data_IF_887194413643
#
_entry.id   IF_887194413643
#
_cell.length_a   1.000
_cell.length_b   1.000
_cell.length_c   1.000
_cell.angle_alpha   90.00
_cell.angle_beta   90.00
_cell.angle_gamma   90.00
#
_symmetry.space_group_name_H-M   'P 1'
#
loop_
_entity.id
_entity.type
_entity.pdbx_description
1 polymer ?
#
# COMPACT_ATOMS: atom_id res chain seq x y z
N UNK A 1 -45.33 -51.20 63.08
CA UNK A 1 -45.87 -50.35 61.66
C UNK A 1 -45.55 -49.22 61.59
N UNK A 2 -44.40 -48.77 61.03
CA UNK A 2 -44.50 -47.18 60.96
C UNK A 2 -44.55 -46.90 59.51
N UNK A 3 -45.51 -46.25 59.08
CA UNK A 3 -45.49 -45.31 57.94
C UNK A 3 -44.65 -44.96 57.83
N UNK A 4 -44.56 -44.65 56.51
CA UNK A 4 -42.99 -43.98 55.67
C UNK A 4 -44.02 -43.12 54.78
N UNK A 5 -43.86 -41.54 55.14
CA UNK A 5 -44.74 -40.79 54.69
C UNK A 5 -43.70 -40.22 53.50
N UNK A 6 -44.34 -40.42 52.28
CA UNK A 6 -43.88 -40.60 50.39
C UNK A 6 -43.73 -39.10 50.24
N UNK A 7 -43.95 -37.74 51.47
CA UNK A 7 -43.67 -36.65 50.41
C UNK A 7 -42.38 -35.77 50.63
N UNK A 8 -41.41 -36.61 51.00
CA UNK A 8 -40.25 -36.02 50.59
C UNK A 8 -39.43 -36.30 49.87
N UNK A 9 -39.77 -37.03 49.06
CA UNK A 9 -38.64 -37.27 47.61
C UNK A 9 -38.80 -36.47 46.16
N UNK A 10 -40.23 -35.58 46.25
CA UNK A 10 -40.40 -34.95 45.18
C UNK A 10 -39.27 -33.21 45.43
N UNK A 11 -39.26 -32.88 46.38
CA UNK A 11 -38.67 -31.55 46.69
C UNK A 11 -37.01 -31.82 46.53
N UNK A 12 -36.47 -32.55 46.41
CA UNK A 12 -35.24 -33.30 46.45
C UNK A 12 -34.72 -33.18 44.54
N UNK A 13 -35.70 -33.67 43.93
CA UNK A 13 -35.56 -33.80 42.55
C UNK A 13 -35.89 -32.41 41.01
N UNK A 14 -36.55 -31.29 42.39
CA UNK A 14 -36.98 -30.03 41.69
C UNK A 14 -35.75 -29.33 41.71
N UNK A 15 -35.13 -29.02 42.65
CA UNK A 15 -33.77 -28.58 43.35
C UNK A 15 -32.68 -29.10 42.24
N UNK A 16 -32.89 -29.77 41.78
CA UNK A 16 -31.41 -30.73 40.77
C UNK A 16 -31.81 -30.08 39.50
N UNK A 17 -32.87 -30.11 38.92
CA UNK A 17 -33.31 -29.10 38.06
C UNK A 17 -32.79 -28.02 37.71
N UNK A 18 -33.38 -27.08 38.75
CA UNK A 18 -33.75 -25.89 38.70
C UNK A 18 -32.16 -25.41 38.53
N UNK A 19 -31.03 -26.03 39.26
CA UNK A 19 -29.47 -25.71 39.34
C UNK A 19 -28.89 -26.14 37.88
N UNK A 20 -29.64 -27.15 37.10
CA UNK A 20 -28.94 -28.07 35.72
C UNK A 20 -29.40 -27.30 34.59
N UNK A 21 -30.46 -26.38 34.83
CA UNK A 21 -30.96 -25.21 33.81
C UNK A 21 -30.28 -24.22 33.72
N UNK A 22 -29.64 -23.12 34.87
CA UNK A 22 -28.99 -22.42 35.34
C UNK A 22 -27.74 -22.54 34.86
N UNK A 23 -27.07 -23.86 34.33
CA UNK A 23 -25.30 -24.11 34.38
C UNK A 23 -25.23 -24.32 32.60
N UNK A 24 -26.62 -24.22 31.88
CA UNK A 24 -26.88 -24.25 30.37
C UNK A 24 -26.79 -23.31 29.45
N UNK A 25 -26.65 -21.85 30.37
CA UNK A 25 -26.96 -20.73 29.93
C UNK A 25 -25.45 -20.35 30.09
N UNK A 26 -24.32 -20.91 29.67
CA UNK A 26 -23.00 -20.26 29.80
C UNK A 26 -23.03 -20.06 28.06
N UNK A 27 -23.62 -18.69 27.69
CA UNK A 27 -23.58 -18.76 26.05
C UNK A 27 -22.51 -18.53 25.52
N UNK A 28 -21.66 -19.33 25.00
CA UNK A 28 -20.81 -19.86 23.57
C UNK A 28 -20.71 -18.19 23.77
N UNK A 29 -20.03 -17.40 24.05
CA UNK A 29 -19.53 -16.16 23.35
C UNK A 29 -18.75 -16.76 22.38
N UNK A 30 -19.28 -16.66 20.88
CA UNK A 30 -18.57 -17.19 20.38
C UNK A 30 -18.06 -15.36 19.92
N UNK A 31 -16.39 -15.22 19.99
CA UNK A 31 -15.95 -14.14 19.83
C UNK A 31 -16.17 -14.05 18.13
N UNK A 32 -16.66 -13.02 18.04
CA UNK A 32 -17.47 -12.95 16.29
C UNK A 32 -16.30 -12.41 15.55
N UNK A 33 -16.08 -13.67 14.52
CA UNK A 33 -14.78 -13.96 13.74
C UNK A 33 -14.66 -12.20 13.11
N UNK A 34 -13.63 -11.52 13.15
CA UNK A 34 -13.29 -10.33 12.36
C UNK A 34 -13.54 -10.37 11.21
N UNK A 35 -14.07 -9.40 10.46
CA UNK A 35 -14.42 -9.60 8.94
C UNK A 35 -12.66 -9.62 8.28
N UNK A 36 -12.79 -10.48 7.07
CA UNK A 36 -11.56 -10.76 6.61
C UNK A 36 -11.86 -9.85 4.94
N UNK A 37 -10.62 -8.66 5.40
CA UNK A 37 -10.37 -8.15 4.47
C UNK A 37 -9.07 -8.75 3.29
N UNK A 38 -8.97 -8.49 2.14
CA UNK A 38 -7.96 -8.92 1.50
C UNK A 38 -7.45 -7.66 0.70
N UNK A 39 -6.25 -7.25 1.17
CA UNK A 39 -5.56 -5.86 0.56
C UNK A 39 -4.39 -6.54 -0.07
N UNK A 40 -4.93 -6.34 -1.66
CA UNK A 40 -3.35 -6.37 -2.54
C UNK A 40 -2.70 -4.96 -3.17
N UNK A 41 -1.56 -5.63 -3.11
CA UNK A 41 -0.41 -4.64 -3.98
C UNK A 41 0.64 -5.23 -4.77
N UNK A 42 1.04 -4.11 -5.64
CA UNK A 42 1.12 -4.98 -7.02
C UNK A 42 3.08 -4.24 -7.02
N UNK A 43 3.54 -3.72 -5.83
CA UNK A 43 4.91 -3.20 -6.13
C UNK A 43 5.57 -4.09 -4.77
N UNK A 44 7.01 -4.21 -5.27
CA UNK A 44 7.92 -5.20 -4.35
C UNK A 44 9.24 -4.17 -3.81
N UNK A 45 8.33 -3.13 -3.05
CA UNK A 45 8.97 -2.01 -2.01
C UNK A 45 8.70 -1.92 -0.62
N UNK A 46 9.76 -1.31 -0.22
CA UNK A 46 9.46 -0.87 1.35
C UNK A 46 8.60 -0.27 1.47
N UNK A 47 7.60 0.69 1.04
CA UNK A 47 6.62 1.27 0.71
C UNK A 47 5.15 0.34 0.94
N UNK A 48 5.89 -0.79 0.95
CA UNK A 48 4.65 -1.96 1.61
C UNK A 48 4.42 -2.21 2.65
N UNK A 49 5.35 -1.75 3.56
CA UNK A 49 5.67 -2.36 4.99
C UNK A 49 4.40 -1.88 5.57
N UNK A 50 4.01 -0.79 5.45
CA UNK A 50 2.35 -0.49 6.70
C UNK A 50 1.55 -1.36 6.24
N UNK A 51 1.34 -1.91 5.17
CA UNK A 51 0.24 -3.14 5.45
C UNK A 51 0.51 -4.45 6.36
N UNK A 52 2.37 -4.83 5.68
CA UNK A 52 2.67 -6.05 6.46
C UNK A 52 2.91 -5.68 7.77
N UNK A 53 3.36 -4.42 8.60
CA UNK A 53 4.02 -4.61 9.86
C UNK A 53 2.31 -4.26 10.43
N UNK A 54 1.51 -3.71 9.98
CA UNK A 54 -0.18 -3.52 10.26
C UNK A 54 -0.77 -4.75 10.71
N UNK A 55 -0.68 -5.67 10.02
CA UNK A 55 -0.99 -7.18 9.85
C UNK A 55 -0.28 -7.70 11.05
N UNK A 56 0.85 -7.65 10.62
CA UNK A 56 1.87 -8.81 11.40
C UNK A 56 1.79 -8.48 12.95
N UNK A 57 1.66 -7.29 13.75
CA UNK A 57 1.13 -6.61 14.84
C UNK A 57 0.37 -6.34 15.26
N UNK A 58 -0.80 -6.66 14.54
CA UNK A 58 -2.36 -6.89 14.70
C UNK A 58 -3.10 -5.62 15.03
N UNK A 59 -2.19 -4.59 13.79
CA UNK A 59 -3.09 -3.48 14.28
C UNK A 59 -4.48 -2.99 13.51
N UNK A 60 -4.87 -3.43 12.72
CA UNK A 60 -5.84 -3.59 12.18
C UNK A 60 -6.54 -4.51 12.49
N UNK A 61 -6.51 -5.68 13.35
CA UNK A 61 -7.05 -6.43 14.51
C UNK A 61 -7.76 -5.84 15.54
N UNK A 62 -6.65 -4.70 15.79
CA UNK A 62 -7.15 -4.22 17.07
C UNK A 62 -8.94 -3.06 16.96
N UNK A 63 -8.63 -2.81 15.48
CA UNK A 63 -9.65 -2.19 15.01
C UNK A 63 -10.85 -2.75 14.57
N UNK A 64 -10.93 -3.89 14.97
CA UNK A 64 -12.24 -4.55 14.19
C UNK A 64 -12.03 -5.05 13.22
N UNK A 65 -10.82 -5.42 12.24
CA UNK A 65 -10.58 -5.79 11.06
C UNK A 65 -9.49 -7.39 10.79
N UNK A 66 -9.78 -7.94 9.94
CA UNK A 66 -8.22 -9.01 9.88
C UNK A 66 -8.01 -8.77 8.86
N UNK A 67 -6.93 -8.67 8.29
CA UNK A 67 -6.17 -8.09 7.34
C UNK A 67 -5.04 -9.25 6.23
N UNK A 68 -5.45 -9.69 5.11
CA UNK A 68 -4.67 -10.65 4.80
C UNK A 68 -3.81 -9.63 3.70
N UNK A 69 -2.52 -9.58 3.18
CA UNK A 69 -1.77 -8.60 2.83
C UNK A 69 -1.47 -9.78 1.33
N UNK A 70 -2.00 -9.26 0.24
CA UNK A 70 -1.70 -10.42 -0.63
C UNK A 70 -0.98 -9.50 -2.26
N UNK A 71 -0.10 -10.39 -2.67
CA UNK A 71 1.16 -9.86 -4.08
C UNK A 71 0.46 -10.35 -5.10
N UNK A 72 -0.41 -9.42 -5.71
CA UNK A 72 -0.58 -9.19 -7.15
C UNK A 72 0.45 -8.27 -7.91
N UNK A 73 0.82 -9.25 -9.23
CA UNK A 73 2.11 -8.58 -9.98
C UNK A 73 2.14 -7.01 -10.38
N UNK A 74 1.03 -6.83 -10.78
CA UNK A 74 0.57 -5.53 -11.66
C UNK A 74 -0.43 -4.84 -11.28
N UNK A 75 -0.69 -3.21 -11.61
CA UNK A 75 -1.75 -2.64 -11.54
C UNK A 75 -2.85 -3.09 -11.95
N UNK A 76 -2.91 -3.39 -13.17
CA UNK A 76 -4.10 -4.08 -14.15
C UNK A 76 -4.91 -5.42 -13.67
N UNK A 77 -3.93 -5.97 -13.31
CA UNK A 77 -4.03 -7.22 -12.39
C UNK A 77 -5.25 -6.74 -10.83
N UNK A 78 -4.42 -6.22 -10.31
CA UNK A 78 -4.95 -5.48 -9.32
C UNK A 78 -6.12 -5.14 -9.10
N UNK A 79 -6.55 -4.52 -10.62
CA UNK A 79 -7.87 -4.15 -10.59
C UNK A 79 -8.83 -4.91 -11.18
N UNK A 80 -8.20 -5.77 -12.14
CA UNK A 80 -8.76 -7.15 -12.33
C UNK A 80 -10.03 -7.78 -11.10
N UNK A 81 -9.06 -8.00 -10.17
CA UNK A 81 -8.85 -8.80 -8.52
C UNK A 81 -10.10 -8.54 -7.70
N UNK A 82 -9.86 -6.60 -8.02
CA UNK A 82 -10.89 -5.75 -6.93
C UNK A 82 -12.03 -5.70 -7.75
N UNK A 83 -12.45 -5.79 -8.98
CA UNK A 83 -13.52 -5.97 -10.07
C UNK A 83 -14.42 -7.50 -9.52
N UNK A 84 -13.60 -8.24 -10.40
CA UNK A 84 -14.48 -9.70 -9.29
C UNK A 84 -14.81 -9.95 -8.05
N UNK A 85 -14.25 -9.17 -7.06
CA UNK A 85 -14.13 -9.19 -5.84
C UNK A 85 -13.68 -10.35 -5.09
N UNK A 86 -12.15 -10.97 -5.69
CA UNK A 86 -11.26 -11.89 -4.99
C UNK A 86 -10.70 -10.77 -3.87
N UNK A 87 -10.61 -9.46 -4.08
CA UNK A 87 -10.01 -8.37 -3.45
C UNK A 87 -11.02 -7.66 -3.19
N UNK A 88 -10.59 -6.67 -1.65
CA UNK A 88 -12.02 -5.69 -1.08
C UNK A 88 -10.85 -4.34 -1.06
N UNK A 89 -9.76 -4.20 -1.02
CA UNK A 89 -8.64 -3.32 -1.04
C UNK A 89 -7.96 -3.56 -2.27
N UNK A 90 -7.72 -2.24 -2.99
CA UNK A 90 -6.15 -2.23 -3.79
C UNK A 90 -5.20 -1.10 -3.04
N UNK A 91 -3.75 -1.66 -2.59
CA UNK A 91 -2.85 -0.86 -2.33
C UNK A 91 -2.17 -0.30 -3.92
N UNK A 92 -2.24 0.79 -4.51
CA UNK A 92 -1.91 0.31 -5.62
C UNK A 92 -1.43 2.75 -5.82
N UNK A 93 -0.68 2.16 -7.14
CA UNK A 93 -0.57 3.60 -7.79
C UNK A 93 -1.94 4.24 -8.50
N UNK A 94 -2.01 5.57 -8.35
CA UNK A 94 -3.06 6.54 -9.10
C UNK A 94 -3.21 5.71 -10.76
N UNK A 95 -2.16 5.90 -11.55
CA UNK A 95 -2.17 5.29 -12.58
C UNK A 95 -2.75 3.86 -12.82
N UNK A 96 -3.15 3.25 -12.60
CA UNK A 96 -4.06 1.75 -12.44
C UNK A 96 -5.25 2.10 -12.31
N UNK A 97 -5.74 3.11 -11.12
CA UNK A 97 -6.99 3.25 -11.09
C UNK A 97 -7.52 4.03 -11.62
N UNK A 98 -6.99 5.29 -12.40
CA UNK A 98 -7.26 6.66 -13.18
C UNK A 98 -7.53 5.29 -14.82
N UNK A 99 -6.99 4.37 -14.74
CA UNK A 99 -6.98 3.54 -16.35
C UNK A 99 -7.95 2.84 -15.84
N UNK A 100 -8.55 2.29 -14.68
CA UNK A 100 -9.76 1.24 -14.38
C UNK A 100 -10.99 2.24 -14.51
N UNK A 101 -10.59 3.43 -14.06
CA UNK A 101 -11.87 4.51 -13.84
C UNK A 101 -12.20 4.84 -15.61
N UNK A 102 -11.52 4.99 -16.10
CA UNK A 102 -11.70 5.51 -17.80
C UNK A 102 -12.33 4.32 -18.96
N UNK A 103 -12.40 3.27 -18.53
CA UNK A 103 -13.24 1.91 -18.92
C UNK A 103 -14.55 1.62 -18.00
N UNK A 104 -14.82 2.80 -17.06
CA UNK A 104 -16.76 3.14 -16.51
C UNK A 104 -16.46 1.85 -14.95
N UNK A 105 -14.82 1.37 -14.83
CA UNK A 105 -14.75 0.88 -13.28
C UNK A 105 -15.16 2.08 -11.73
N UNK A 106 -16.26 1.80 -11.26
CA UNK A 106 -16.85 2.55 -10.49
C UNK A 106 -15.93 2.36 -9.29
N UNK A 107 -14.39 2.99 -8.99
CA UNK A 107 -13.32 2.97 -8.43
C UNK A 107 -13.37 4.11 -7.47
N UNK A 108 -13.08 4.18 -6.35
CA UNK A 108 -12.10 5.88 -5.81
C UNK A 108 -10.99 5.41 -4.79
N UNK A 109 -10.49 6.14 -4.62
CA UNK A 109 -9.46 6.34 -3.72
C UNK A 109 -9.88 6.63 -2.18
N UNK A 110 -9.63 6.00 -1.14
CA UNK A 110 -10.05 6.67 0.49
C UNK A 110 -8.46 6.86 1.56
N UNK A 111 -7.63 6.68 0.80
CA UNK A 111 -6.67 7.29 1.80
C UNK A 111 -5.53 7.19 1.07
N UNK A 112 -4.69 7.91 0.98
CA UNK A 112 -2.97 8.29 0.50
C UNK A 112 -1.77 7.97 1.14
N UNK A 113 -1.10 6.80 1.01
CA UNK A 113 -0.41 6.89 1.93
C UNK A 113 1.41 7.52 1.77
N UNK A 114 1.59 7.62 0.32
CA UNK A 114 2.66 8.21 -0.14
C UNK A 114 2.42 8.92 -1.28
N UNK A 115 2.47 10.60 -0.71
CA UNK A 115 2.11 11.54 -1.49
C UNK A 115 3.48 12.33 -1.94
N UNK A 116 4.69 11.73 -1.61
CA UNK A 116 6.32 12.01 -2.06
C UNK A 116 6.71 11.14 -2.90
N UNK A 117 7.22 11.57 -3.86
CA UNK A 117 8.47 10.96 -5.26
C UNK A 117 9.39 10.79 -4.22
N UNK A 118 9.85 9.29 -4.98
CA UNK A 118 11.42 8.29 -4.16
C UNK A 118 12.09 7.97 -4.86
N UNK A 119 13.58 7.47 -4.27
CA UNK A 119 14.21 6.73 -5.29
C UNK A 119 14.94 7.34 -6.14
N UNK A 120 15.92 6.81 -6.41
CA UNK A 120 16.79 7.14 -7.59
C UNK A 120 16.56 6.29 -9.04
N UNK A 121 16.65 7.57 -10.31
CA UNK A 121 16.70 7.10 -11.41
C UNK A 121 18.20 6.91 -11.93
N UNK A 122 18.34 5.58 -11.92
CA UNK A 122 19.82 5.19 -12.07
C UNK A 122 20.31 4.83 -13.28
N UNK A 123 21.26 4.72 -13.75
CA UNK A 123 21.72 4.76 -15.00
C UNK A 123 23.05 3.56 -14.82
N UNK A 124 23.43 3.18 -16.03
CA UNK A 124 24.78 2.14 -16.12
C UNK A 124 25.93 3.11 -16.30
N UNK A 125 27.00 1.94 -16.23
CA UNK A 125 28.16 3.00 -15.34
C UNK A 125 28.82 3.71 -16.75
N UNK A 126 28.47 3.90 -17.94
CA UNK A 126 28.97 4.40 -19.19
C UNK A 126 28.18 5.91 -19.25
N UNK A 127 26.58 5.83 -18.54
CA UNK A 127 25.64 7.16 -19.14
C UNK A 127 25.98 8.19 -17.37
N UNK A 128 27.15 9.07 -18.11
CA UNK A 128 27.18 10.39 -16.71
C UNK A 128 26.40 11.39 -17.27
N UNK A 129 25.69 11.32 -18.34
CA UNK A 129 24.77 12.84 -18.52
C UNK A 129 23.46 12.49 -19.09
N UNK A 130 22.30 13.26 -18.50
CA UNK A 130 20.89 12.54 -19.35
C UNK A 130 20.99 12.65 -20.89
N UNK A 131 21.44 12.73 -21.57
CA UNK A 131 21.54 13.12 -23.20
C UNK A 131 22.02 11.88 -23.90
N UNK A 132 23.13 11.03 -22.83
CA UNK A 132 23.59 9.75 -23.68
C UNK A 132 22.42 9.00 -22.69
N UNK A 133 20.99 9.08 -22.58
CA UNK A 133 20.49 7.98 -22.97
C UNK A 133 19.55 7.97 -24.35
N UNK A 134 19.72 8.78 -24.61
CA UNK A 134 19.06 9.17 -26.38
C UNK A 134 19.41 7.83 -26.64
N UNK A 135 18.66 7.20 -27.92
CA UNK A 135 18.86 6.15 -27.88
C UNK A 135 18.73 4.79 -27.33
N UNK A 136 18.38 5.25 -25.77
CA UNK A 136 19.18 4.17 -25.47
C UNK A 136 17.99 3.19 -24.27
N UNK A 137 18.10 2.14 -24.17
CA UNK A 137 17.08 0.99 -23.11
C UNK A 137 16.52 1.49 -21.58
N UNK A 138 15.51 1.93 -21.33
CA UNK A 138 15.00 2.57 -20.00
C UNK A 138 13.90 1.45 -19.42
N UNK A 139 14.17 0.35 -18.14
CA UNK A 139 13.27 -0.59 -18.32
C UNK A 139 12.49 -0.40 -17.24
N UNK A 140 11.16 -0.49 -17.37
CA UNK A 140 10.16 -0.27 -16.34
C UNK A 140 9.18 -1.99 -15.73
N UNK A 141 8.69 -2.04 -14.74
CA UNK A 141 7.79 -3.45 -14.72
C UNK A 141 6.85 -3.42 -15.48
N UNK A 142 5.92 -2.72 -15.42
CA UNK A 142 4.85 -2.64 -16.54
C UNK A 142 4.09 -0.71 -17.54
N UNK A 143 3.73 -0.79 -18.27
CA UNK A 143 3.31 0.53 -18.86
C UNK A 143 2.39 0.95 -18.06
N UNK A 144 2.60 2.34 -17.38
CA UNK A 144 1.36 2.88 -16.58
C UNK A 144 1.56 2.27 -14.88
N UNK A 145 2.49 0.94 -14.73
CA UNK A 145 3.15 1.47 -13.25
C UNK A 145 3.67 2.14 -12.51
N UNK A 146 4.39 1.74 -11.40
CA UNK A 146 5.02 2.56 -10.48
C UNK A 146 6.00 3.01 -11.06
N UNK A 147 7.16 2.19 -11.20
CA UNK A 147 8.07 2.61 -11.78
C UNK A 147 8.56 2.80 -13.66
N UNK A 148 7.36 2.57 -13.88
CA UNK A 148 7.33 3.29 -15.13
C UNK A 148 7.08 5.49 -15.28
N UNK A 149 6.17 4.90 -14.48
CA UNK A 149 5.81 6.71 -14.09
C UNK A 149 7.09 7.51 -13.18
N UNK A 150 7.79 7.01 -12.28
CA UNK A 150 9.03 7.67 -11.63
C UNK A 150 9.83 7.47 -12.73
N UNK A 151 9.87 6.71 -13.79
CA UNK A 151 11.00 6.59 -15.14
C UNK A 151 10.72 7.62 -15.87
N UNK A 152 9.04 7.72 -16.22
CA UNK A 152 8.84 8.82 -17.26
C UNK A 152 8.90 10.50 -16.28
N UNK A 153 8.53 10.37 -15.25
CA UNK A 153 8.92 11.62 -14.31
C UNK A 153 10.24 11.97 -14.04
N UNK A 154 11.18 10.85 -13.98
CA UNK A 154 12.43 11.43 -14.17
C UNK A 154 13.17 12.61 -15.24
N UNK A 155 12.66 11.24 -16.32
CA UNK A 155 12.70 11.46 -17.52
C UNK A 155 12.81 13.13 -18.15
N UNK A 156 11.38 13.58 -17.98
CA UNK A 156 10.92 14.52 -17.85
C UNK A 156 11.80 15.89 -17.33
N UNK A 157 11.63 15.75 -15.94
CA UNK A 157 12.42 16.09 -15.11
C UNK A 157 14.21 16.55 -16.03
N UNK A 158 15.04 15.66 -16.07
CA UNK A 158 15.85 15.73 -17.24
C UNK A 158 16.10 16.21 -18.55
N UNK A 159 14.74 17.12 -19.02
CA UNK A 159 14.49 17.35 -20.22
C UNK A 159 14.55 16.28 -21.33
N UNK A 160 13.94 15.26 -21.09
CA UNK A 160 14.06 14.50 -22.13
C UNK A 160 12.90 13.65 -22.58
N UNK A 161 12.29 13.16 -23.70
CA UNK A 161 11.47 12.64 -23.81
C UNK A 161 11.39 11.03 -24.67
N UNK A 162 10.83 10.12 -23.93
CA UNK A 162 11.55 8.90 -25.06
C UNK A 162 11.12 8.46 -26.38
N UNK A 163 9.67 8.85 -26.93
CA UNK A 163 9.46 8.91 -28.52
C UNK A 163 10.67 10.65 -28.77
N UNK A 164 10.54 11.08 -28.67
CA UNK A 164 11.30 12.29 -29.23
C UNK A 164 13.02 12.01 -29.49
N UNK A 165 13.44 11.37 -28.09
CA UNK A 165 14.82 10.99 -28.17
C UNK A 165 15.26 9.86 -28.38
N UNK A 166 14.15 8.67 -28.97
CA UNK A 166 14.29 7.27 -29.60
C UNK A 166 14.74 7.00 -28.60
N UNK A 167 14.42 6.73 -27.20
CA UNK A 167 14.62 6.04 -26.40
C UNK A 167 13.52 4.33 -26.43
N UNK A 168 14.05 3.50 -26.05
CA UNK A 168 12.88 2.10 -25.89
C UNK A 168 12.73 2.09 -24.76
N UNK A 169 11.49 2.07 -24.06
CA UNK A 169 11.23 1.73 -22.54
C UNK A 169 10.22 -0.07 -22.80
N UNK A 170 11.68 -0.72 -21.89
CA UNK A 170 11.60 -2.06 -22.01
C UNK A 170 10.45 -2.59 -20.73
N UNK A 171 9.46 -3.45 -21.14
CA UNK A 171 9.13 -4.24 -19.98
C UNK A 171 10.13 -5.47 -19.40
N UNK A 172 10.36 -5.20 -18.22
CA UNK A 172 11.46 -6.42 -17.87
C UNK A 172 11.14 -7.06 -16.58
N UNK A 173 10.54 -6.47 -15.48
CA UNK A 173 10.15 -7.05 -14.43
C UNK A 173 10.20 -5.68 -12.98
N UNK A 174 9.90 -6.76 -12.07
CA UNK A 174 9.96 -5.88 -10.60
C UNK A 174 11.34 -5.20 -10.19
N UNK A 175 11.76 -4.42 -9.65
CA UNK A 175 12.80 -4.05 -8.43
C UNK A 175 13.92 -5.02 -8.34
N UNK A 176 13.88 -5.81 -8.22
CA UNK A 176 15.13 -7.04 -7.79
C UNK A 176 15.72 -7.40 -9.31
N UNK A 177 14.43 -7.31 -10.52
CA UNK A 177 14.57 -7.78 -11.57
C UNK A 177 15.59 -6.69 -12.37
N UNK A 178 15.08 -5.44 -12.49
CA UNK A 178 15.34 -4.31 -12.68
C UNK A 178 16.69 -4.40 -12.73
N UNK A 179 17.27 -4.10 -11.18
CA UNK A 179 18.67 -3.99 -10.60
C UNK A 179 19.45 -5.20 -11.59
N UNK A 180 19.46 -6.21 -11.70
CA UNK A 180 19.78 -7.60 -12.16
C UNK A 180 19.97 -7.04 -13.81
N UNK A 181 18.86 -6.54 -14.17
CA UNK A 181 19.07 -6.27 -15.94
C UNK A 181 20.09 -4.99 -16.05
N UNK A 182 19.30 -3.97 -15.50
CA UNK A 182 20.77 -2.80 -15.38
C UNK A 182 22.47 -3.22 -14.92
N UNK A 183 22.85 -4.39 -14.26
CA UNK A 183 23.92 -4.98 -13.74
C UNK A 183 24.37 -5.29 -14.98
N UNK A 184 23.53 -6.06 -15.59
CA UNK A 184 23.82 -6.90 -16.49
C UNK A 184 24.03 -6.45 -18.15
N UNK A 185 23.61 -5.05 -18.35
CA UNK A 185 23.74 -4.20 -19.29
C UNK A 185 22.55 -4.67 -20.01
N UNK A 186 21.54 -5.37 -19.55
CA UNK A 186 19.83 -5.56 -20.25
C UNK A 186 19.33 -4.48 -20.68
N UNK A 187 19.79 -3.58 -19.68
CA UNK A 187 18.60 -1.79 -19.63
C UNK A 187 20.09 -1.00 -19.44
N UNK A 188 20.19 0.60 -19.97
CA UNK A 188 20.88 1.17 -19.86
C UNK A 188 20.72 2.24 -18.69
N UNK A 189 19.34 2.25 -18.51
CA UNK A 189 18.22 3.23 -17.17
C UNK A 189 17.33 2.29 -16.52
N UNK A 190 17.12 2.72 -15.54
CA UNK A 190 16.07 2.80 -14.70
C UNK A 190 15.55 3.46 -13.66
N UNK A 191 14.39 3.22 -12.96
CA UNK A 191 13.93 3.80 -11.83
C UNK A 191 14.14 2.76 -10.67
N UNK A 192 15.09 3.06 -9.50
CA UNK A 192 15.11 1.71 -8.47
C UNK A 192 14.16 2.71 -6.93
N UNK A 193 13.61 1.85 -6.04
CA UNK A 193 13.61 2.45 -4.79
C UNK A 193 15.05 2.14 -4.09
N UNK A 194 15.46 3.12 -3.09
CA UNK A 194 16.63 3.11 -2.12
C UNK A 194 17.29 2.25 -1.95
N UNK A 195 16.04 0.86 -1.65
CA UNK A 195 16.62 -0.33 -1.21
C UNK A 195 17.49 -1.18 -2.31
N UNK A 196 16.63 -1.20 -3.65
CA UNK A 196 17.71 -1.80 -4.20
C UNK A 196 18.58 -1.15 -5.19
N UNK A 197 18.52 0.33 -5.34
CA UNK A 197 19.78 1.39 -5.92
C UNK A 197 21.05 1.53 -5.21
N UNK A 198 21.14 0.85 -3.75
CA UNK A 198 21.86 1.15 -2.76
C UNK A 198 23.52 -0.10 -3.53
N UNK A 199 22.91 -0.88 -3.60
CA UNK A 199 24.19 -2.03 -4.05
C UNK A 199 25.09 -1.48 -5.65
N UNK A 200 24.16 -1.23 -6.37
CA UNK A 200 24.63 -0.60 -7.52
C UNK A 200 25.46 0.89 -7.41
N UNK A 201 24.93 1.68 -6.19
CA UNK A 201 25.38 3.37 -6.37
C UNK A 201 27.22 2.63 -5.63
N UNK A 202 27.05 1.36 -4.88
CA UNK A 202 28.62 0.96 -3.95
C UNK A 202 29.16 0.15 -5.12
N UNK A 203 28.64 0.18 -6.25
CA UNK A 203 29.05 -0.65 -7.65
C UNK A 203 30.24 0.23 -8.68
N UNK A 204 29.11 1.61 -8.40
CA UNK A 204 29.84 2.79 -9.40
C UNK A 204 29.07 3.13 -10.50
N UNK A 205 27.37 2.99 -10.00
CA UNK A 205 26.02 2.91 -11.05
C UNK A 205 25.66 4.07 -10.88
N UNK A 206 25.72 5.07 -11.76
CA UNK A 206 25.72 6.80 -11.73
C UNK A 206 24.02 6.90 -11.26
N UNK A 207 23.51 8.13 -9.88
CA UNK A 207 22.36 8.24 -9.96
C UNK A 207 22.10 9.64 -10.90
N UNK A 208 21.17 9.62 -12.03
CA UNK A 208 20.70 10.74 -12.86
C UNK A 208 19.71 11.60 -12.57
N UNK A 209 18.70 11.20 -11.40
CA UNK A 209 18.20 11.72 -10.89
C UNK A 209 17.88 11.29 -9.12
N UNK A 210 17.69 11.83 -8.00
CA UNK A 210 17.23 11.50 -6.67
C UNK A 210 15.75 11.72 -7.00
N UNK A 211 14.47 11.09 -6.83
CA UNK A 211 13.33 11.67 -7.28
C UNK A 211 12.93 12.26 -5.65
N UNK A 212 13.55 12.08 -4.49
CA UNK A 212 12.69 12.19 -3.42
C UNK A 212 13.68 13.89 -3.08
N UNK A 213 14.55 14.38 -3.81
CA UNK A 213 15.09 15.93 -3.93
C UNK A 213 14.48 16.61 -4.56
N UNK A 214 13.85 16.25 -5.98
CA UNK A 214 13.14 16.68 -6.57
C UNK A 214 11.90 17.34 -6.88
N UNK A 215 11.39 18.58 -6.93
CA UNK A 215 10.16 19.02 -6.31
C UNK A 215 8.68 18.69 -7.25
N UNK A 216 8.39 17.31 -7.46
CA UNK A 216 7.96 16.56 -8.68
C UNK A 216 6.10 16.75 -7.71
N UNK A 217 5.13 17.34 -7.89
CA UNK A 217 3.90 16.89 -7.08
C UNK A 217 3.78 15.33 -7.71
N UNK A 218 3.50 14.71 -6.30
CA UNK A 218 3.15 12.64 -6.68
C UNK A 218 2.33 12.49 -5.72
N UNK A 219 1.51 11.59 -6.31
CA UNK A 219 0.57 10.64 -5.67
C UNK A 219 1.52 8.95 -5.64
N UNK A 220 1.71 8.82 -5.11
CA UNK A 220 2.60 7.75 -4.82
C UNK A 220 1.66 6.43 -4.19
N UNK A 221 1.96 5.51 -3.24
CA UNK A 221 1.13 4.67 -3.23
C UNK A 221 -0.14 5.25 -2.51
N UNK A 222 -1.49 4.64 -2.88
CA UNK A 222 -2.93 5.31 -2.44
C UNK A 222 -3.70 4.00 -2.42
N UNK A 223 -4.74 3.84 -1.32
CA UNK A 223 -5.85 2.93 -1.01
C UNK A 223 -6.88 3.22 -1.87
N UNK A 224 -7.41 2.18 -2.80
CA UNK A 224 -8.44 2.35 -3.29
C UNK A 224 -9.35 0.95 -3.50
N UNK A 225 -10.86 1.29 -3.65
CA UNK A 225 -11.85 0.11 -3.56
C UNK A 225 -12.72 0.10 -4.31
N UNK A 226 -13.62 -0.50 -4.38
CA UNK A 226 -14.69 0.03 -4.90
C UNK A 226 -15.89 0.95 -4.33
N UNK A 227 -16.56 2.09 -5.11
CA UNK A 227 -17.69 3.16 -4.45
C UNK A 227 -18.82 2.38 -3.49
N UNK A 228 -19.54 1.06 -4.16
CA UNK A 228 -20.26 0.52 -3.60
C UNK A 228 -19.79 -0.59 -2.16
N UNK A 229 -18.53 -0.92 -2.24
CA UNK A 229 -17.87 -1.01 -0.97
C UNK A 229 -17.75 -0.47 0.16
N UNK A 230 -16.95 0.86 -0.43
CA UNK A 230 -17.40 2.12 0.76
C UNK A 230 -18.33 2.33 1.52
N UNK A 231 -19.71 2.71 0.51
CA UNK A 231 -21.10 2.19 0.79
C UNK A 231 -21.57 1.54 1.73
N UNK A 232 -21.16 0.12 1.57
CA UNK A 232 -22.05 -1.07 2.31
C UNK A 232 -21.21 -1.01 3.45
N UNK A 233 -19.81 -0.55 3.58
CA UNK A 233 -18.59 -1.38 4.67
C UNK A 233 -18.27 -0.25 5.21
N UNK A 234 -18.63 1.13 6.05
CA UNK A 234 -18.35 2.26 6.45
C UNK A 234 -17.70 1.95 7.63
N UNK A 235 -17.89 1.33 8.64
CA UNK A 235 -17.00 0.93 9.57
C UNK A 235 -16.02 -0.32 9.31
N UNK A 236 -15.58 -0.65 8.41
CA UNK A 236 -14.43 -1.52 7.77
C UNK A 236 -13.54 -0.67 7.48
N UNK A 237 -14.05 0.53 6.33
CA UNK A 237 -13.22 1.54 5.89
C UNK A 237 -12.56 2.04 7.15
N UNK A 238 -13.04 2.49 8.02
CA UNK A 238 -12.80 3.31 9.46
C UNK A 238 -12.07 2.93 10.53
N UNK A 239 -12.67 1.32 10.30
CA UNK A 239 -11.71 0.66 11.20
C UNK A 239 -10.40 0.38 10.37
N UNK A 240 -9.93 -0.08 9.19
CA UNK A 240 -8.79 0.52 8.03
C UNK A 240 -7.80 1.45 7.97
N UNK A 241 -8.81 2.51 8.49
CA UNK A 241 -8.01 4.23 8.06
C UNK A 241 -7.69 4.09 9.56
N UNK A 242 -7.86 3.69 10.61
CA UNK A 242 -7.12 4.02 12.12
C UNK A 242 -6.49 3.20 11.79
N UNK A 243 -6.19 1.52 11.50
CA UNK A 243 -4.64 0.65 11.44
C UNK A 243 -3.61 1.16 10.36
N UNK A 244 -4.36 1.83 9.54
CA UNK A 244 -2.89 2.71 8.42
C UNK A 244 -2.60 3.70 9.46
N UNK A 245 -3.07 4.49 9.64
CA UNK A 245 -2.68 5.52 10.85
C UNK A 245 -1.50 4.91 11.75
N UNK A 246 -2.71 4.10 12.67
CA UNK A 246 -1.49 3.32 13.48
C UNK A 246 0.12 2.93 13.42
N UNK A 247 -0.13 2.15 12.00
CA UNK A 247 0.72 1.48 11.62
C UNK A 247 1.91 2.60 10.89
N UNK A 248 1.70 3.33 10.63
CA UNK A 248 2.51 5.09 10.48
C UNK A 248 3.02 5.63 11.75
N UNK A 249 1.80 5.45 12.57
CA UNK A 249 2.45 5.66 13.99
C UNK A 249 3.56 4.60 14.82
N UNK A 250 3.40 3.56 14.37
CA UNK A 250 4.33 2.70 15.18
C UNK A 250 5.63 2.60 14.04
N UNK A 251 5.74 2.65 13.03
CA UNK A 251 6.96 2.83 12.19
C UNK A 251 7.98 4.16 12.68
N UNK A 252 7.11 4.76 12.65
CA UNK A 252 7.73 6.41 13.27
C UNK A 252 8.40 7.00 14.64
N UNK A 253 8.26 5.36 15.36
CA UNK A 253 8.51 5.27 16.69
C UNK A 253 9.87 4.54 16.90
N UNK A 254 10.73 5.09 16.94
CA UNK A 254 12.39 4.85 17.27
C UNK A 254 12.63 3.34 18.40
N UNK A 255 11.81 3.23 19.22
CA UNK A 255 11.56 2.01 19.93
C UNK A 255 11.33 0.88 19.49
N UNK A 256 10.72 0.65 18.48
CA UNK A 256 9.79 -0.20 17.40
C UNK A 256 11.01 -0.78 15.88
N UNK A 257 11.81 0.39 16.28
CA UNK A 257 12.71 0.11 14.72
C UNK A 257 13.17 -1.60 14.57
N UNK A 258 13.68 -2.31 15.21
CA UNK A 258 13.82 -3.49 15.22
C UNK A 258 12.83 -4.40 15.07
N UNK A 259 11.31 -4.41 15.18
CA UNK A 259 10.18 -4.99 14.53
C UNK A 259 10.22 -4.52 13.26
N UNK A 260 10.43 -2.98 12.92
CA UNK A 260 10.27 -2.77 11.23
C UNK A 260 11.32 -3.02 10.47
N UNK A 261 12.65 -3.13 10.86
CA UNK A 261 13.87 -3.53 10.19
C UNK A 261 13.66 -5.32 9.77
N UNK A 262 13.00 -6.30 11.07
CA UNK A 262 12.69 -7.48 11.06
C UNK A 262 11.72 -7.89 9.63
N UNK A 263 10.68 -6.89 9.78
CA UNK A 263 9.63 -6.86 8.57
C UNK A 263 9.50 -6.65 7.28
N UNK A 264 10.96 -5.67 7.09
CA UNK A 264 11.10 -5.20 6.15
C UNK A 264 12.39 -6.51 5.16
N UNK A 265 13.12 -6.95 6.10
CA UNK A 265 13.77 -8.40 5.64
C UNK A 265 13.17 -9.24 5.41
N UNK A 266 12.52 -9.85 6.34
CA UNK A 266 11.15 -11.12 6.01
C UNK A 266 10.24 -10.24 4.62
N UNK A 267 9.83 -9.76 4.51
CA UNK A 267 8.93 -9.34 3.37
C UNK A 267 9.48 -9.31 1.94
N UNK A 268 10.31 -8.69 1.54
CA UNK A 268 11.65 -8.10 0.91
C UNK A 268 12.84 -9.22 0.59
N UNK A 269 12.66 -10.05 1.55
CA UNK A 269 13.58 -11.54 1.38
C UNK A 269 14.70 -10.82 1.49
N UNK A 270 15.19 -9.70 2.04
CA UNK A 270 16.40 -8.79 1.83
C UNK A 270 17.36 -10.10 2.81
N UNK A 271 18.97 -9.91 2.48
CA UNK A 271 20.30 -10.80 2.69
C UNK A 271 20.88 -9.64 3.66
N UNK A 272 20.81 -8.43 3.73
CA UNK A 272 22.07 -7.70 3.62
C UNK A 272 21.01 -6.76 5.01
N UNK A 273 21.01 -6.57 6.55
CA UNK A 273 20.21 -5.85 7.22
C UNK A 273 20.51 -4.43 7.15
N UNK A 274 21.77 -3.93 6.17
CA UNK A 274 22.05 -2.52 5.73
C UNK A 274 20.47 -1.84 4.86
N UNK A 275 20.46 -2.83 4.05
CA UNK A 275 19.24 -2.54 2.86
C UNK A 275 18.07 -2.50 3.76
N UNK A 276 17.55 -3.04 4.61
CA UNK A 276 16.43 -2.53 5.52
C UNK A 276 16.69 -1.39 6.33
N UNK A 277 17.92 -1.53 6.90
CA UNK A 277 17.99 0.25 7.40
C UNK A 277 17.86 1.26 6.83
N UNK A 278 18.50 0.93 5.46
CA UNK A 278 17.83 1.97 4.09
C UNK A 278 16.71 2.38 4.08
N UNK A 279 15.56 1.54 3.88
CA UNK A 279 14.37 1.39 3.84
C UNK A 279 13.80 2.03 5.55
N UNK A 280 13.84 1.65 5.83
CA UNK A 280 13.32 2.18 7.27
C UNK A 280 13.69 3.50 7.14
N UNK A 281 15.02 3.92 7.10
CA UNK A 281 15.38 5.63 7.18
C UNK A 281 14.17 6.20 6.34
N UNK A 282 14.13 5.64 4.51
CA UNK A 282 13.55 5.93 3.90
C UNK A 282 11.59 6.13 4.16
N UNK A 283 11.52 5.46 4.98
CA UNK A 283 9.79 5.55 5.73
C UNK A 283 9.97 6.55 6.66
N UNK A 284 10.88 7.07 7.32
CA UNK A 284 10.41 7.90 8.46
C UNK A 284 9.91 9.34 7.61
N UNK A 285 11.08 9.61 6.57
CA UNK A 285 10.17 10.67 5.83
C UNK A 285 9.48 10.65 4.95
N UNK A 286 8.87 9.45 3.91
CA UNK A 286 7.89 9.00 3.10
C UNK A 286 6.48 9.51 3.59
N UNK A 287 6.31 8.82 4.98
CA UNK A 287 4.89 8.00 5.81
C UNK A 287 4.28 9.64 6.80
N UNK A 288 3.55 9.99 6.19
CA UNK A 288 2.71 11.01 7.44
C UNK A 288 1.76 10.72 7.34
N UNK A 289 1.13 10.84 8.56
CA UNK A 289 -0.11 10.37 9.49
C UNK A 289 -1.30 11.10 8.90
N UNK A 290 -1.40 12.54 7.90
CA UNK A 290 -2.12 12.99 7.11
C UNK A 290 -2.02 11.82 5.71
N UNK A 291 -3.03 11.14 5.18
CA UNK A 291 -3.39 9.83 4.40
C UNK A 291 -3.97 10.25 3.64
N UNK A 292 -4.38 11.12 3.73
CA UNK A 292 -5.45 12.01 2.60
C UNK A 292 -5.26 12.00 1.17
N UNK A 293 -5.92 11.21 0.24
CA UNK A 293 -5.53 11.46 -0.84
C UNK A 293 -4.76 12.81 -1.80
N UNK A 294 -3.82 12.68 -2.69
CA UNK A 294 -3.77 14.51 -3.16
C UNK A 294 -4.27 14.13 -4.55
N UNK A 295 -5.34 15.27 -4.96
CA UNK A 295 -6.10 15.35 -6.12
C UNK A 295 -4.83 15.59 -7.05
N UNK A 296 -4.08 16.68 -6.65
CA UNK A 296 -3.10 17.31 -7.24
C UNK A 296 -1.73 16.14 -8.04
N UNK A 297 -1.54 15.96 -7.42
CA UNK A 297 -0.42 14.25 -7.54
C UNK A 297 -1.13 13.28 -8.16
N UNK A 298 -2.03 12.99 -8.41
CA UNK A 298 -3.48 11.65 -8.79
C UNK A 298 -3.50 13.24 -10.70
N UNK A 299 -3.84 14.37 -10.72
CA UNK A 299 -3.91 14.87 -11.84
C UNK A 299 -2.49 15.11 -12.48
N UNK A 300 -1.13 14.95 -12.04
CA UNK A 300 -0.15 14.54 -12.57
C UNK A 300 0.35 13.42 -13.15
N UNK A 301 -0.12 12.21 -12.37
CA UNK A 301 0.25 10.92 -13.13
C UNK A 301 -1.20 10.98 -14.18
N UNK A 302 -2.42 11.24 -13.87
CA UNK A 302 -3.04 11.09 -15.07
C UNK A 302 -2.56 12.07 -16.56
N UNK A 303 -1.88 13.06 -15.79
CA UNK A 303 -1.42 13.95 -17.24
C UNK A 303 -0.32 12.72 -18.22
N UNK A 304 0.62 12.00 -17.58
CA UNK A 304 1.47 10.84 -17.92
C UNK A 304 0.53 9.41 -18.67
N UNK A 305 -0.35 9.13 -18.25
CA UNK A 305 -0.63 8.41 -18.57
C UNK A 305 -1.80 9.09 -20.25
N UNK A 306 -2.62 9.84 -20.45
CA UNK A 306 -2.89 10.76 -21.23
C UNK A 306 -2.02 10.72 -22.53
N UNK A 307 -0.78 10.75 -22.45
CA UNK A 307 0.33 10.50 -24.03
C UNK A 307 0.11 9.59 -24.67
N UNK A 308 -0.48 8.03 -23.46
CA UNK A 308 -0.33 6.66 -24.47
C UNK A 308 -2.17 6.56 -24.51
N UNK A 309 -2.83 7.06 -23.39
CA UNK A 309 -4.10 6.89 -23.55
C UNK A 309 -5.26 8.04 -23.10
N UNK A 310 -5.60 8.57 -24.33
CA UNK A 310 -6.14 10.00 -24.16
C UNK A 310 -7.85 9.93 -23.48
N UNK A 311 -8.47 9.03 -23.42
CA UNK A 311 -9.43 8.67 -22.55
C UNK A 311 -8.96 9.14 -21.53
N UNK A 312 -8.05 9.20 -20.67
CA UNK A 312 -7.70 9.75 -19.16
C UNK A 312 -8.21 11.13 -18.59
N UNK A 313 -8.47 12.02 -20.47
CA UNK A 313 -8.66 13.25 -20.23
C UNK A 313 -9.95 13.46 -19.93
N UNK A 314 -10.76 12.10 -20.22
CA UNK A 314 -12.41 12.28 -19.32
C UNK A 314 -12.60 12.11 -18.40
N UNK A 315 -11.77 11.63 -17.34
CA UNK A 315 -11.89 11.63 -15.86
C UNK A 315 -11.69 12.53 -15.01
N UNK A 316 -12.38 12.71 -14.56
CA UNK A 316 -12.02 14.05 -13.11
C UNK A 316 -11.45 13.45 -11.91
N UNK A 317 -10.18 14.09 -11.45
CA UNK A 317 -9.67 12.77 -10.86
C UNK A 317 -10.15 13.50 -9.41
N UNK A 318 -10.95 14.28 -9.19
CA UNK A 318 -11.73 14.78 -7.92
C UNK A 318 -13.07 13.72 -7.90
N UNK A 319 -13.84 13.38 -8.67
CA UNK A 319 -14.56 12.28 -9.01
C UNK A 319 -14.00 10.48 -8.53
N UNK A 320 -12.68 10.05 -8.35
CA UNK A 320 -12.51 8.83 -8.43
C UNK A 320 -11.61 9.33 -6.90
N UNK A 321 -12.14 10.68 -6.09
CA UNK A 321 -11.19 10.72 -4.66
C UNK A 321 -12.73 10.55 -4.03
N UNK A 322 -12.42 9.54 -2.66
CA UNK A 322 -13.69 9.32 -1.29
C UNK A 322 -12.65 10.25 -0.63
N UNK A 323 -13.02 11.31 0.03
CA UNK A 323 -12.31 11.93 1.77
C UNK A 323 -13.11 11.46 2.79
N UNK A 324 -14.40 10.64 2.73
CA UNK A 324 -15.43 10.65 3.53
C UNK A 324 -15.21 10.12 4.81
N UNK A 325 -14.35 9.11 4.92
CA UNK A 325 -13.29 8.18 5.59
C UNK A 325 -12.37 9.06 6.34
N UNK A 326 -11.80 9.89 5.86
CA UNK A 326 -10.75 10.39 6.09
C UNK A 326 -10.94 11.82 6.88
N UNK A 327 -12.60 12.37 6.46
CA UNK A 327 -12.75 13.00 7.40
C UNK A 327 -13.70 12.74 8.82
N UNK A 328 -14.23 12.05 8.56
CA UNK A 328 -14.08 10.90 10.09
C UNK A 328 -13.01 10.77 10.87
N UNK A 329 -11.83 10.50 10.18
CA UNK A 329 -10.73 9.75 10.99
C UNK A 329 -10.25 11.51 11.54
N UNK A 330 -9.71 12.34 10.69
CA UNK A 330 -9.31 13.45 11.10
C UNK A 330 -10.06 14.70 12.50
N UNK A 331 -11.57 14.27 12.28
CA UNK A 331 -12.21 14.70 13.78
C UNK A 331 -12.37 14.25 14.40
N UNK A 332 -11.82 12.68 14.78
CA UNK A 332 -11.93 11.69 15.63
C UNK A 332 -10.63 11.69 17.07
N UNK A 333 -11.13 11.66 18.19
CA UNK A 333 -10.47 11.80 19.44
C UNK A 333 -9.15 10.58 19.37
N UNK A 334 -9.11 9.68 18.67
CA UNK A 334 -8.50 8.90 18.27
C UNK A 334 -6.92 9.42 17.67
N UNK A 335 -7.75 10.18 16.45
CA UNK A 335 -6.51 11.21 15.00
C UNK A 335 -5.71 11.67 16.07
N UNK A 336 -6.67 12.51 17.41
CA UNK A 336 -5.99 13.93 17.41
C UNK A 336 -4.91 13.61 18.47
N UNK A 337 -4.93 12.38 19.19
CA UNK A 337 -4.22 11.98 20.32
C UNK A 337 -2.86 11.60 19.52
N UNK A 338 -3.07 10.73 18.59
CA UNK A 338 -1.84 10.01 17.82
C UNK A 338 -1.11 10.61 17.03
N UNK A 339 -2.00 11.81 16.84
CA UNK A 339 -0.84 13.07 16.49
C UNK A 339 -0.17 14.26 16.91
N UNK A 340 -0.85 13.83 18.75
CA UNK A 340 0.03 14.58 19.23
C UNK A 340 -1.03 16.58 19.37
N UNK A 341 -1.95 16.64 18.81
CA UNK A 341 -3.00 17.66 18.47
C UNK A 341 -3.85 17.24 19.61
N UNK A 342 -3.41 18.36 20.39
CA UNK A 342 -4.94 18.45 21.81
C UNK A 342 -6.07 19.22 21.24
#
# INVERSE_FOLDING_TARGET
MKETNPFQFHSLVWLGVRTAMILLWVSSVHAAELPLVRIAHGAFSEKILIMWLGAEQGLFRKHGVNVEVINIRSGPQTMAALASGDIQIAYTIPGSVVSAATSGFDVAFFAGLVNKADGDFIASPQIHTPEELKGKRVGVQSIGGGVWSMAMLALEHLGLEPNRDKMTVLIVGDSPVLAQSLESGGIEATYLNYVYSRSLKEKGFPVLLDLGKAPIPYQGLAVATRRSYIRQNPQIIDALMRGFVESVAFIQKPQNKEAVVKSLMKNLRLKNPQDAEIGYQALQWLYSLDIKPTVAGIQNMARLLALGNPKVKSVKMEDIVDETAWQRLEKSSFYRELAGRK
#
